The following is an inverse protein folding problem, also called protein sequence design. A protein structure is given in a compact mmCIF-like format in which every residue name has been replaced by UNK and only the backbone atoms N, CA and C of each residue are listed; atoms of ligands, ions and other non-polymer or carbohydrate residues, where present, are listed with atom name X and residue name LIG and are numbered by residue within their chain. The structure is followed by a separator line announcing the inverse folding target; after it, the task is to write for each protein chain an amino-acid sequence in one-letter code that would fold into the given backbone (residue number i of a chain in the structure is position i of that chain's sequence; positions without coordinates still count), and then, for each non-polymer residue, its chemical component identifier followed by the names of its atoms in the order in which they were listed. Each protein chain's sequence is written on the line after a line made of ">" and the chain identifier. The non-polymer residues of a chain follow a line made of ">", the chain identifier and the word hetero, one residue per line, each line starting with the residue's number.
data_IF_810514014169
#
_entry.id   IF_810514014169
#
_cell.length_a   1.000
_cell.length_b   1.000
_cell.length_c   1.000
_cell.angle_alpha   90.00
_cell.angle_beta   90.00
_cell.angle_gamma   90.00
#
_symmetry.space_group_name_H-M   'P 1'
#
loop_
_entity.id
_entity.type
_entity.pdbx_description
1 polymer ?
#
# COMPACT_ATOMS: atom_id res chain seq x y z
N UNK A 1 10.08 6.15 5.97
CA UNK A 1 10.06 5.26 6.93
C UNK A 1 8.41 4.46 6.10
N UNK A 2 8.04 4.72 5.78
CA UNK A 2 6.63 4.32 4.88
C UNK A 2 6.78 3.18 3.84
N UNK A 3 7.82 3.83 3.32
CA UNK A 3 8.66 3.03 1.63
C UNK A 3 9.09 1.97 2.01
N UNK A 4 9.91 1.82 2.91
CA UNK A 4 10.88 0.84 3.68
C UNK A 4 10.38 -0.11 3.91
N UNK A 5 8.97 0.37 5.26
CA UNK A 5 7.86 -0.96 5.47
C UNK A 5 6.46 -1.18 4.81
N UNK A 6 6.58 -0.75 3.18
CA UNK A 6 6.16 -1.20 2.04
C UNK A 6 6.72 -2.14 1.84
N UNK A 7 7.79 -1.82 1.52
CA UNK A 7 8.88 -2.91 0.74
C UNK A 7 9.07 -4.07 1.69
N UNK A 8 8.84 -4.48 2.81
CA UNK A 8 8.83 -5.27 3.50
C UNK A 8 7.66 -5.97 3.69
N UNK A 9 6.27 -5.24 3.29
CA UNK A 9 5.23 -5.79 2.82
C UNK A 9 5.37 -7.08 2.00
N UNK A 10 5.82 -6.08 0.97
CA UNK A 10 6.19 -6.87 -0.93
C UNK A 10 7.02 -7.91 -0.25
N UNK A 11 8.08 -7.98 0.29
CA UNK A 11 8.92 -8.79 0.66
C UNK A 11 8.50 -9.87 1.16
N UNK A 12 7.55 -9.96 2.18
CA UNK A 12 7.05 -11.01 3.16
C UNK A 12 5.91 -11.36 2.31
N UNK A 13 4.85 -11.00 1.07
CA UNK A 13 4.09 -11.61 0.04
C UNK A 13 4.59 -12.32 -0.61
N UNK A 14 6.34 -11.65 -1.41
CA UNK A 14 6.76 -12.17 -2.16
C UNK A 14 6.95 -13.87 -1.98
N UNK A 15 7.71 -13.32 -0.86
CA UNK A 15 8.61 -14.83 -0.42
C UNK A 15 8.13 -16.12 -0.18
N UNK A 16 6.76 -16.03 0.73
CA UNK A 16 4.80 -16.36 0.71
C UNK A 16 4.47 -16.91 -0.41
N UNK A 17 4.88 -16.32 -2.00
CA UNK A 17 4.65 -16.59 -3.41
C UNK A 17 5.59 -17.50 -4.11
N UNK A 18 6.79 -17.78 -3.18
CA UNK A 18 7.74 -17.99 -3.84
C UNK A 18 8.78 -17.42 -4.87
N UNK A 19 8.72 -15.71 -4.42
CA UNK A 19 9.47 -14.68 -5.29
C UNK A 19 10.82 -14.73 -4.57
N UNK A 20 11.53 -14.48 -5.31
CA UNK A 20 13.46 -14.02 -4.97
C UNK A 20 13.73 -12.66 -4.35
N UNK A 21 13.88 -12.96 -3.29
CA UNK A 21 14.33 -11.35 -2.80
C UNK A 21 14.95 -10.48 -3.19
N UNK A 22 16.15 -11.31 -4.24
CA UNK A 22 16.83 -9.89 -4.95
C UNK A 22 16.38 -9.43 -6.15
N UNK A 23 15.20 -10.25 -6.55
CA UNK A 23 14.41 -9.55 -7.45
C UNK A 23 13.51 -8.74 -7.31
N UNK A 24 12.77 -8.66 -6.05
CA UNK A 24 11.92 -7.62 -5.66
C UNK A 24 13.09 -6.40 -5.09
N UNK A 25 13.84 -6.67 -4.75
CA UNK A 25 14.90 -5.33 -3.92
C UNK A 25 15.43 -4.86 -5.27
N UNK A 26 15.57 -5.60 -6.66
CA UNK A 26 16.01 -4.66 -7.96
C UNK A 26 14.81 -3.48 -8.19
N UNK A 27 15.20 -3.10 -9.76
CA UNK A 27 14.59 -2.09 -10.55
C UNK A 27 12.82 -2.07 -10.33
N UNK A 28 12.59 -3.69 -11.16
CA UNK A 28 11.01 -3.59 -10.89
C UNK A 28 10.26 -3.82 -9.73
N UNK A 29 10.83 -3.96 -8.43
CA UNK A 29 10.50 -4.01 -6.98
C UNK A 29 10.18 -2.53 -6.30
N UNK A 30 11.78 -2.43 -5.62
CA UNK A 30 12.09 -1.22 -4.93
C UNK A 30 12.39 0.03 -5.80
N UNK A 31 12.75 0.05 -6.95
CA UNK A 31 12.44 1.08 -8.28
C UNK A 31 11.37 2.08 -8.70
N UNK A 32 10.63 0.58 -9.06
CA UNK A 32 9.06 1.03 -9.14
C UNK A 32 8.59 1.90 -8.35
N UNK A 33 8.24 0.95 -7.03
CA UNK A 33 8.03 1.53 -5.31
C UNK A 33 8.61 3.07 -5.56
N UNK A 34 9.78 3.17 -5.18
CA UNK A 34 10.51 4.98 -4.96
C UNK A 34 9.68 5.70 -5.65
N UNK A 35 9.88 4.96 -7.38
CA UNK A 35 9.28 6.03 -8.29
C UNK A 35 7.41 6.39 -8.16
N UNK A 36 6.89 5.25 -7.86
CA UNK A 36 5.21 5.63 -7.63
C UNK A 36 4.92 6.36 -6.71
N UNK A 37 5.75 6.13 -5.43
CA UNK A 37 5.57 7.03 -4.44
C UNK A 37 6.05 8.11 -4.44
N UNK A 38 6.86 8.74 -5.39
CA UNK A 38 7.92 9.79 -4.63
C UNK A 38 7.33 10.97 -5.57
N UNK A 39 5.61 10.40 -6.76
CA UNK A 39 5.89 11.77 -7.61
C UNK A 39 4.21 11.55 -7.19
N UNK A 40 3.50 12.83 -7.72
CA UNK A 40 1.91 13.32 -8.08
C UNK A 40 1.79 12.86 -9.49
N UNK A 41 2.69 12.64 -10.18
CA UNK A 41 2.60 12.31 -11.50
C UNK A 41 2.00 10.38 -11.47
N UNK A 42 2.44 9.72 -10.27
CA UNK A 42 1.67 8.54 -10.27
C UNK A 42 0.20 8.52 -10.05
N UNK A 43 -0.85 7.78 -10.71
CA UNK A 43 -1.74 8.03 -10.17
C UNK A 43 -2.61 7.06 -9.03
N UNK A 44 -1.59 6.47 -8.51
CA UNK A 44 -1.76 5.98 -7.04
C UNK A 44 -1.63 7.27 -6.09
N UNK A 45 -0.48 7.48 -6.44
CA UNK A 45 0.48 8.81 -5.27
C UNK A 45 -0.82 9.89 -5.51
N UNK A 46 -0.69 10.88 -6.62
CA UNK A 46 -2.08 11.88 -6.60
C UNK A 46 -3.64 11.11 -6.06
N UNK A 47 -4.04 9.91 -6.47
CA UNK A 47 -4.95 9.19 -5.49
C UNK A 47 -5.00 9.68 -4.05
N UNK A 48 -3.87 8.87 -3.39
CA UNK A 48 -3.37 9.04 -1.96
C UNK A 48 -3.64 10.72 -1.49
N UNK A 49 -2.85 11.69 -2.06
CA UNK A 49 -3.15 13.08 -2.07
C UNK A 49 -4.46 13.52 -1.72
N UNK A 50 -5.14 13.12 -2.91
CA UNK A 50 -6.72 13.76 -3.19
C UNK A 50 -7.54 13.14 -1.92
N UNK A 51 -7.79 11.88 -1.59
CA UNK A 51 -7.81 10.96 -0.27
C UNK A 51 -7.80 12.34 1.36
N UNK A 52 -6.08 12.07 1.19
CA UNK A 52 -5.74 12.97 2.19
C UNK A 52 -6.17 14.52 2.51
N UNK A 53 -6.45 15.14 1.31
CA UNK A 53 -7.38 15.94 1.18
C UNK A 53 -8.90 15.87 1.62
N UNK A 54 -9.30 14.98 2.20
CA UNK A 54 -10.36 14.69 2.64
C UNK A 54 -11.75 14.12 1.66
N UNK A 55 -11.20 13.94 0.22
CA UNK A 55 -12.12 13.75 -0.17
C UNK A 55 -12.03 11.97 -0.56
N UNK A 56 -13.31 11.79 -0.87
CA UNK A 56 -13.73 10.52 -1.16
C UNK A 56 -13.09 9.73 -2.45
N UNK A 57 -12.70 8.35 -2.15
CA UNK A 57 -12.16 7.33 -3.23
C UNK A 57 -12.73 7.38 -4.84
N UNK A 58 -14.52 7.72 -4.45
CA UNK A 58 -15.50 7.32 -5.39
C UNK A 58 -15.67 8.61 -6.35
N UNK A 59 -15.60 9.78 -5.15
CA UNK A 59 -15.87 11.31 -6.26
C UNK A 59 -14.33 11.46 -7.13
N UNK A 60 -13.14 11.43 -6.80
CA UNK A 60 -11.83 11.44 -7.17
C UNK A 60 -11.64 10.50 -8.59
N UNK A 61 -11.91 9.19 -8.04
CA UNK A 61 -12.69 8.39 -9.73
C UNK A 61 -13.44 8.68 -10.87
N UNK A 62 -14.36 9.22 -10.29
CA UNK A 62 -15.66 9.65 -11.18
C UNK A 62 -15.10 10.97 -11.87
N UNK A 63 -13.98 11.77 -11.39
CA UNK A 63 -13.62 12.67 -12.07
C UNK A 63 -12.50 12.64 -13.33
N UNK A 64 -11.39 11.25 -13.34
CA UNK A 64 -10.32 10.39 -13.89
C UNK A 64 -11.01 9.99 -14.79
N UNK A 65 -10.81 10.22 -16.11
CA UNK A 65 -10.14 8.93 -17.23
C UNK A 65 -9.27 7.91 -17.22
N UNK A 66 -8.74 8.11 -16.42
CA UNK A 66 -7.29 7.09 -16.11
C UNK A 66 -7.71 6.32 -14.60
N UNK A 67 -7.28 5.57 -14.65
CA UNK A 67 -7.56 4.18 -13.14
C UNK A 67 -6.85 4.23 -12.07
N UNK A 68 -6.64 4.32 -10.92
CA UNK A 68 -5.72 3.88 -10.02
C UNK A 68 -5.56 2.50 -9.38
N UNK A 69 -4.89 1.97 -10.28
CA UNK A 69 -4.31 0.60 -9.82
C UNK A 69 -4.87 -0.13 -8.90
N UNK A 70 -4.05 0.69 -7.77
CA UNK A 70 -4.27 0.29 -5.86
C UNK A 70 -5.38 0.19 -5.82
N UNK A 71 -6.68 0.90 -6.06
CA UNK A 71 -7.97 0.47 -5.66
C UNK A 71 -8.57 -0.68 -6.10
N UNK A 72 -8.41 -1.68 -6.78
CA UNK A 72 -8.23 -2.22 -7.21
C UNK A 72 -7.52 -3.73 -6.59
N UNK A 73 -6.26 -3.69 -6.40
CA UNK A 73 -5.43 -4.34 -6.20
C UNK A 73 -5.34 -4.31 -4.44
N UNK A 74 -5.55 -3.40 -3.90
CA UNK A 74 -5.60 -3.37 -2.79
C UNK A 74 -6.72 -4.49 -1.69
N UNK A 75 -7.96 -4.24 -2.03
CA UNK A 75 -8.86 -5.12 -1.54
C UNK A 75 -8.58 -6.89 -1.38
N UNK A 76 -7.80 -7.19 -2.79
CA UNK A 76 -7.56 -8.45 -3.35
C UNK A 76 -6.30 -8.19 -2.52
N UNK A 77 -5.23 -7.73 -2.47
CA UNK A 77 -4.23 -8.19 -1.70
C UNK A 77 -4.09 -8.38 -0.14
N UNK A 78 -4.96 -7.81 0.39
CA UNK A 78 -5.52 -7.63 1.83
C UNK A 78 -6.21 -8.91 2.28
N UNK A 79 -7.00 -9.22 1.34
CA UNK A 79 -7.87 -10.60 0.81
C UNK A 79 -6.98 -11.72 1.27
N UNK A 80 -5.87 -11.52 0.27
CA UNK A 80 -5.15 -13.14 -0.02
C UNK A 80 -4.08 -12.65 1.32
N UNK A 81 -3.64 -11.58 1.43
CA UNK A 81 -2.65 -11.46 3.22
C UNK A 81 -3.47 -12.08 4.42
N UNK A 82 -4.80 -11.85 4.10
CA UNK A 82 -5.62 -12.39 5.84
C UNK A 82 -5.54 -14.11 5.66
N UNK A 83 -5.87 -14.58 4.17
CA UNK A 83 -6.26 -16.26 3.88
C UNK A 83 -4.94 -17.07 4.17
N UNK A 84 -3.71 -15.96 4.08
CA UNK A 84 -2.53 -16.56 4.04
C UNK A 84 -1.82 -16.78 5.06
N UNK A 85 -2.13 -15.80 6.29
CA UNK A 85 -1.70 -15.11 7.80
C UNK A 85 -0.57 -14.52 7.55
N UNK A 86 -1.06 -13.75 6.23
CA UNK A 86 0.83 -12.40 6.08
C UNK A 86 0.23 -11.19 6.92
N UNK A 87 1.10 -10.69 7.89
CA UNK A 87 1.08 -9.31 8.37
C UNK A 87 1.23 -8.24 7.22
N UNK A 88 0.36 -7.58 6.92
CA UNK A 88 0.44 -6.30 6.02
C UNK A 88 -0.14 -5.32 5.97
N UNK A 89 0.11 -4.92 7.19
CA UNK A 89 -0.49 -3.97 7.92
C UNK A 89 -1.25 -2.37 6.78
N UNK A 90 0.04 -1.92 6.02
CA UNK A 90 -0.03 -1.14 5.07
C UNK A 90 -1.26 -0.89 4.41
N UNK A 91 -1.15 -2.73 3.74
CA UNK A 91 -2.01 -3.05 2.67
C UNK A 91 -3.43 -2.78 3.51
N UNK A 92 -3.66 -3.59 4.74
CA UNK A 92 -4.89 -3.39 5.06
C UNK A 92 -4.99 -1.96 5.36
N UNK A 93 -4.17 -1.36 5.72
CA UNK A 93 -4.98 0.55 6.22
C UNK A 93 -5.35 0.83 4.95
N UNK A 94 -4.55 0.60 4.20
CA UNK A 94 -4.96 1.34 2.59
C UNK A 94 -6.51 0.96 2.07
N UNK A 95 -6.53 -0.45 1.93
CA UNK A 95 -8.01 -1.20 1.89
C UNK A 95 -9.17 -0.43 3.10
N UNK A 96 -8.58 -0.11 4.22
CA UNK A 96 -9.90 0.48 5.26
C UNK A 96 -9.83 1.96 4.67
N UNK A 97 -8.81 2.45 4.16
CA UNK A 97 -9.22 4.14 3.86
C UNK A 97 -9.97 3.59 3.06
N UNK A 98 -9.45 2.97 1.38
CA UNK A 98 -10.39 3.65 0.53
C UNK A 98 -12.14 2.91 0.28
N UNK A 99 -12.52 2.23 1.32
CA UNK A 99 -13.46 1.64 1.85
C UNK A 99 -14.64 2.21 2.62
N UNK A 100 -13.72 3.55 3.29
CA UNK A 100 -14.11 4.74 4.11
C UNK A 100 -14.19 3.84 5.72
N UNK A 101 -13.85 2.56 6.05
CA UNK A 101 -14.37 1.85 7.43
C UNK A 101 -12.81 2.41 8.25
N UNK A 102 -11.96 3.41 7.76
CA UNK A 102 -11.29 3.77 8.85
C UNK A 102 -10.53 5.36 8.11
N UNK A 103 -10.60 6.36 9.26
CA UNK A 103 -10.15 7.55 8.58
C UNK A 103 -8.69 7.62 8.56
N UNK A 104 -8.12 8.45 7.62
CA UNK A 104 -6.81 8.41 7.26
C UNK A 104 -5.74 8.67 8.59
N UNK A 105 -6.10 9.83 9.28
CA UNK A 105 -5.33 10.19 10.27
C UNK A 105 -4.88 8.85 11.23
N UNK A 106 -6.64 8.71 11.61
CA UNK A 106 -6.35 7.08 12.29
C UNK A 106 -5.64 5.91 12.06
N UNK A 107 -5.66 5.73 10.42
CA UNK A 107 -4.73 4.46 10.14
C UNK A 107 -2.99 4.80 10.03
N UNK A 108 -3.26 6.03 10.06
CA UNK A 108 -1.42 6.69 9.97
C UNK A 108 -0.95 6.67 11.93
N UNK A 109 -1.70 6.68 12.24
CA UNK A 109 -1.73 6.74 13.89
C UNK A 109 -1.62 5.29 14.27
N UNK A 110 -2.33 4.16 14.08
CA UNK A 110 -2.64 2.81 14.03
C UNK A 110 -0.87 2.40 13.39
N UNK A 111 -0.58 3.05 12.38
CA UNK A 111 0.41 2.42 11.46
C UNK A 111 1.84 2.63 12.37
N UNK A 112 1.68 4.12 13.03
CA UNK A 112 2.87 4.78 13.73
C UNK A 112 3.05 4.48 15.17
N UNK A 113 2.21 3.36 16.08
CA UNK A 113 1.66 2.62 16.97
C UNK A 113 2.39 1.24 16.97
N UNK A 114 1.77 0.82 15.99
CA UNK A 114 2.78 -0.69 15.88
C UNK A 114 4.43 -0.53 16.18
N UNK A 115 4.96 -1.65 17.25
CA UNK A 115 6.35 -1.86 17.43
C UNK A 115 6.91 -1.65 16.29
N UNK A 116 8.16 -1.49 16.26
CA UNK A 116 9.15 -1.73 15.24
C UNK A 116 9.38 -3.28 14.87
N UNK A 117 8.87 -3.88 15.04
CA UNK A 117 9.42 -5.72 14.37
C UNK A 117 10.74 -5.52 13.66
N UNK A 118 11.74 -6.45 13.79
CA UNK A 118 12.98 -6.47 13.56
C UNK A 118 12.76 -6.79 11.81
N UNK A 119 13.34 -6.31 10.90
CA UNK A 119 13.37 -6.67 9.18
C UNK A 119 13.72 -8.40 8.93
N UNK A 120 14.58 -8.71 9.82
CA UNK A 120 14.73 -10.01 9.66
C UNK A 120 14.52 -10.86 11.07
N UNK A 121 13.72 -12.11 11.41
CA UNK A 121 14.46 -12.68 11.96
C UNK A 121 15.28 -13.60 11.82
#
# INVERSE_FOLDING_TARGET
>A
ALITRGMAEILRYGEAKGARAETLMGLAGMGDLILTCSSVQSRNMSLGVALAEGRSASDVLAERNSVAEGVHTAPILASLADQHGLDMPIVAAVNAVLHQELAIDSAIERLLARPLKRERD
#
